data_IF_207573419891
#
_entry.id   IF_207573419891
#
_cell.length_a   1.000
_cell.length_b   1.000
_cell.length_c   1.000
_cell.angle_alpha   90.00
_cell.angle_beta   90.00
_cell.angle_gamma   90.00
#
_symmetry.space_group_name_H-M   'P 1'
#
loop_
_entity.id
_entity.type
_entity.pdbx_description
1 polymer ?
#
# COMPACT_ATOMS: atom_id res chain seq x y z
N UNK A 1 -33.37 -14.59 -10.91
CA UNK A 1 -33.02 -13.28 -10.06
C UNK A 1 -31.38 -13.10 -10.98
N UNK A 2 -31.46 -11.87 -11.13
CA UNK A 2 -30.20 -11.43 -12.33
C UNK A 2 -29.03 -11.82 -10.91
N UNK A 3 -28.19 -11.97 -11.70
CA UNK A 3 -26.76 -11.90 -11.27
C UNK A 3 -26.75 -10.87 -10.49
N UNK A 4 -26.63 -9.71 -10.49
CA UNK A 4 -26.31 -8.25 -10.04
C UNK A 4 -26.85 -8.41 -8.54
N UNK A 5 -28.27 -9.12 -8.47
CA UNK A 5 -29.22 -8.88 -7.60
C UNK A 5 -28.68 -10.15 -6.66
N UNK A 6 -28.45 -11.26 -7.03
CA UNK A 6 -27.57 -12.33 -6.17
C UNK A 6 -26.67 -11.73 -5.25
N UNK A 7 -25.61 -10.99 -6.18
CA UNK A 7 -24.49 -10.57 -5.22
C UNK A 7 -25.12 -9.50 -4.40
N UNK A 8 -25.85 -8.69 -4.65
CA UNK A 8 -26.33 -7.53 -3.42
C UNK A 8 -26.89 -8.26 -2.22
N UNK A 9 -28.34 -9.28 -2.69
CA UNK A 9 -28.70 -10.09 -1.63
C UNK A 9 -27.88 -11.03 -0.71
N UNK A 10 -26.68 -11.67 -1.35
CA UNK A 10 -25.82 -12.21 -0.48
C UNK A 10 -24.72 -11.21 0.09
N UNK A 11 -24.27 -9.73 -0.11
CA UNK A 11 -23.59 -9.28 0.31
C UNK A 11 -24.73 -8.67 1.79
N UNK A 12 -25.99 -7.97 1.20
CA UNK A 12 -26.59 -7.48 2.67
C UNK A 12 -26.98 -8.63 3.17
N UNK A 13 -27.33 -10.01 3.38
CA UNK A 13 -27.85 -11.01 4.12
C UNK A 13 -26.52 -11.44 5.09
N UNK A 14 -25.71 -11.32 4.75
CA UNK A 14 -23.98 -11.98 5.40
C UNK A 14 -23.65 -10.49 5.88
N UNK A 15 -23.83 -9.09 5.68
CA UNK A 15 -23.24 -8.07 6.18
C UNK A 15 -22.62 -8.39 7.71
N UNK A 16 -23.73 -8.38 8.53
CA UNK A 16 -23.14 -8.23 9.87
C UNK A 16 -21.81 -8.93 10.55
N UNK A 17 -21.98 -10.54 9.52
CA UNK A 17 -20.77 -10.98 9.91
C UNK A 17 -19.76 -11.11 9.56
N UNK A 18 -19.28 -10.04 8.57
CA UNK A 18 -18.55 -9.41 8.26
C UNK A 18 -18.16 -7.92 8.99
N UNK A 19 -18.83 -7.44 9.59
CA UNK A 19 -18.77 -6.08 10.42
C UNK A 19 -18.24 -6.68 11.83
N UNK A 20 -18.62 -7.77 12.18
CA UNK A 20 -18.07 -8.47 12.65
C UNK A 20 -16.22 -8.96 12.85
N UNK A 21 -16.42 -9.38 11.98
CA UNK A 21 -14.68 -9.54 11.43
C UNK A 21 -13.57 -8.43 11.67
N UNK A 22 -13.98 -6.95 10.52
CA UNK A 22 -13.57 -6.10 10.30
C UNK A 22 -13.34 -5.31 12.20
N UNK A 23 -14.38 -5.58 13.29
CA UNK A 23 -14.59 -5.00 14.21
C UNK A 23 -13.37 -5.96 14.58
N UNK A 24 -13.38 -7.19 14.79
CA UNK A 24 -12.34 -7.88 15.85
C UNK A 24 -10.99 -8.22 14.89
N UNK A 25 -10.84 -7.75 14.07
CA UNK A 25 -9.45 -7.07 13.39
C UNK A 25 -9.01 -5.64 13.97
N UNK A 26 -10.03 -4.87 14.05
CA UNK A 26 -9.51 -3.36 14.60
C UNK A 26 -9.69 -3.65 15.53
N UNK A 27 -10.10 -4.46 17.02
CA UNK A 27 -10.03 -4.51 17.96
C UNK A 27 -8.25 -5.40 18.40
N UNK A 28 -7.78 -6.23 17.43
CA UNK A 28 -6.80 -6.82 17.46
C UNK A 28 -5.50 -6.01 16.59
N UNK A 29 -5.44 -4.99 16.43
CA UNK A 29 -3.98 -4.64 15.63
C UNK A 29 -2.77 -5.12 15.50
N UNK A 30 -2.18 -5.68 14.42
CA UNK A 30 -1.31 -6.73 14.27
C UNK A 30 -0.40 -5.50 13.48
N UNK A 31 1.07 -5.45 13.54
CA UNK A 31 1.55 -4.17 12.47
C UNK A 31 2.26 -5.42 11.50
N UNK A 32 2.87 -4.40 10.32
CA UNK A 32 3.12 -5.25 9.15
C UNK A 32 4.21 -5.92 9.31
N UNK A 33 3.80 -7.69 8.41
CA UNK A 33 4.47 -8.60 8.28
C UNK A 33 4.19 -9.34 9.86
N UNK A 34 3.47 -9.27 10.42
CA UNK A 34 3.69 -9.84 11.98
C UNK A 34 1.87 -10.29 12.32
N UNK A 35 0.73 -9.75 11.27
CA UNK A 35 -0.87 -10.02 11.22
C UNK A 35 -1.19 -11.36 10.90
N UNK A 36 -1.08 -12.24 12.24
CA UNK A 36 -1.07 -13.62 12.13
C UNK A 36 -2.57 -13.76 12.22
N UNK A 37 -3.29 -12.75 13.25
CA UNK A 37 -5.12 -12.90 13.18
C UNK A 37 -5.57 -12.34 12.04
N UNK A 38 -5.62 -10.94 11.58
CA UNK A 38 -5.95 -10.83 10.54
C UNK A 38 -5.67 -11.66 9.23
N UNK A 39 -4.82 -12.18 9.03
CA UNK A 39 -4.34 -12.80 7.46
C UNK A 39 -5.06 -14.62 7.98
N UNK A 40 -5.22 -15.04 9.17
CA UNK A 40 -6.02 -16.36 9.04
C UNK A 40 -7.56 -16.11 9.35
N UNK A 41 -7.90 -14.74 9.69
CA UNK A 41 -9.45 -14.95 10.08
C UNK A 41 -9.90 -14.69 8.45
N UNK A 42 -9.34 -13.54 7.58
CA UNK A 42 -9.27 -13.35 6.10
C UNK A 42 -9.59 -14.77 5.04
N UNK A 43 -8.51 -15.39 5.46
CA UNK A 43 -8.43 -17.19 4.87
C UNK A 43 -9.01 -17.68 5.28
N UNK A 44 -9.66 -18.33 6.40
CA UNK A 44 -10.91 -19.30 6.85
C UNK A 44 -12.24 -19.16 6.05
N UNK A 45 -12.54 -17.57 6.04
CA UNK A 45 -13.71 -17.36 5.58
C UNK A 45 -13.86 -17.56 4.06
N UNK A 46 -12.55 -17.34 3.36
CA UNK A 46 -12.44 -17.66 1.94
C UNK A 46 -12.64 -19.51 1.74
N UNK A 47 -12.14 -19.47 2.86
CA UNK A 47 -12.38 -21.48 2.43
C UNK A 47 -13.32 -21.91 2.98
N UNK A 48 -13.95 -21.06 3.70
CA UNK A 48 -15.20 -21.35 3.79
C UNK A 48 -16.77 -21.22 2.54
N UNK A 49 -15.90 -20.28 1.42
CA UNK A 49 -16.54 -20.59 0.39
C UNK A 49 -15.51 -20.91 -0.66
N UNK A 50 -14.66 -21.86 -0.53
CA UNK A 50 -14.97 -22.76 -1.65
C UNK A 50 -13.06 -22.24 -2.32
N UNK A 51 -12.82 -21.21 -1.83
CA UNK A 51 -11.37 -20.78 -2.44
C UNK A 51 -9.79 -21.77 -2.56
N UNK A 52 -9.43 -21.71 -3.21
CA UNK A 52 -8.14 -22.29 -3.16
C UNK A 52 -6.80 -21.58 -2.67
N UNK A 53 -6.21 -21.95 -1.48
CA UNK A 53 -5.67 -20.91 -0.64
C UNK A 53 -4.01 -21.31 -1.04
N UNK A 54 -3.40 -20.13 -1.34
CA UNK A 54 -1.77 -20.63 -1.36
C UNK A 54 -1.30 -19.07 0.12
N UNK A 55 -0.48 -19.69 0.65
CA UNK A 55 0.19 -18.55 1.91
C UNK A 55 1.85 -18.56 1.81
N UNK A 56 2.16 -17.57 2.49
CA UNK A 56 3.70 -17.06 2.48
C UNK A 56 4.12 -16.95 1.35
N UNK A 57 3.25 -15.66 0.77
CA UNK A 57 3.94 -15.33 -0.54
C UNK A 57 5.08 -14.09 -0.84
N UNK A 58 5.88 -14.68 -1.15
CA UNK A 58 6.89 -13.82 -1.91
C UNK A 58 7.82 -12.94 -1.21
N UNK A 59 7.88 -13.74 0.21
CA UNK A 59 8.67 -13.68 1.71
C UNK A 59 7.95 -12.99 2.73
N UNK A 60 6.43 -12.99 2.28
CA UNK A 60 5.66 -12.51 3.52
C UNK A 60 4.99 -13.62 4.36
N UNK A 61 5.35 -13.74 5.44
CA UNK A 61 4.56 -15.00 5.69
C UNK A 61 3.12 -14.97 6.26
N UNK A 62 2.75 -13.71 6.49
CA UNK A 62 0.88 -13.28 6.31
C UNK A 62 0.62 -13.44 5.31
N UNK A 63 1.07 -12.98 4.29
CA UNK A 63 0.82 -12.30 2.91
C UNK A 63 -0.11 -14.46 2.52
N UNK A 64 -1.12 -14.01 1.30
CA UNK A 64 -1.75 -14.98 0.54
C UNK A 64 -2.39 -14.79 -0.43
N UNK A 65 -2.60 -15.90 -1.46
CA UNK A 65 -3.54 -16.10 -2.24
C UNK A 65 -4.51 -17.01 -2.32
N UNK A 66 -6.08 -16.41 -2.44
CA UNK A 66 -6.93 -17.04 -2.55
C UNK A 66 -7.61 -16.98 -4.04
N UNK A 67 -7.60 -18.22 -4.57
CA UNK A 67 -8.44 -18.13 -5.85
C UNK A 67 -9.49 -19.12 -6.04
N UNK A 68 -10.92 -18.54 -7.06
CA UNK A 68 -11.89 -19.22 -7.29
C UNK A 68 -11.89 -19.38 -8.77
N UNK A 69 -12.14 -20.56 -9.36
CA UNK A 69 -11.84 -20.50 -11.01
C UNK A 69 -13.16 -21.20 -11.32
N UNK A 70 -13.74 -20.30 -12.02
CA UNK A 70 -15.14 -20.92 -12.56
C UNK A 70 -15.35 -22.43 -13.79
N UNK A 71 -13.34 -22.61 -13.97
CA UNK A 71 -13.07 -23.07 -15.20
C UNK A 71 -13.92 -22.90 -16.75
N UNK A 72 -14.34 -21.87 -16.67
CA UNK A 72 -15.03 -21.15 -17.67
C UNK A 72 -14.43 -20.07 -18.08
N UNK A 73 -13.86 -19.83 -19.68
CA UNK A 73 -13.45 -18.41 -19.98
C UNK A 73 -13.85 -17.24 -19.56
N UNK A 74 -12.46 -16.14 -19.29
CA UNK A 74 -13.14 -14.96 -18.75
C UNK A 74 -11.94 -14.33 -18.08
N UNK A 75 -11.97 -13.07 -17.63
CA UNK A 75 -10.97 -12.54 -17.24
C UNK A 75 -11.06 -12.48 -15.64
N UNK A 76 -9.65 -12.77 -14.86
CA UNK A 76 -9.55 -12.59 -13.39
C UNK A 76 -9.39 -11.48 -12.92
N UNK A 77 -10.35 -11.30 -11.78
CA UNK A 77 -10.48 -9.58 -11.09
C UNK A 77 -9.60 -10.20 -9.66
N UNK A 78 -8.84 -9.22 -9.33
CA UNK A 78 -7.97 -9.45 -8.45
C UNK A 78 -8.74 -8.43 -7.00
N UNK A 79 -9.15 -8.68 -6.58
CA UNK A 79 -9.28 -7.56 -5.03
C UNK A 79 -7.71 -7.74 -4.22
N UNK A 80 -7.65 -6.29 -3.84
CA UNK A 80 -6.48 -6.35 -2.67
C UNK A 80 -7.18 -6.13 -1.66
N UNK A 81 -6.55 -6.97 -0.34
CA UNK A 81 -6.88 -6.95 0.66
C UNK A 81 -5.70 -6.70 1.65
N UNK A 82 -5.90 -5.31 2.08
CA UNK A 82 -4.73 -4.95 2.97
C UNK A 82 -5.21 -5.76 4.98
N UNK A 83 -4.47 -5.28 5.42
CA UNK A 83 -5.19 -5.89 7.22
C UNK A 83 -4.06 -5.56 8.30
N UNK A 84 -2.72 -4.39 7.77
CA UNK A 84 -1.68 -4.06 8.84
C UNK A 84 -2.86 -2.88 9.45
N UNK A 85 -1.52 -2.88 11.07
CA UNK A 85 -2.58 -1.89 11.70
C UNK A 85 -0.22 -0.83 11.93
N UNK A 86 -1.14 0.54 12.46
CA UNK A 86 0.16 1.61 12.53
C UNK A 86 0.26 1.30 13.83
N UNK A 87 2.17 1.25 14.14
CA UNK A 87 2.69 1.01 15.48
C UNK A 87 2.25 2.28 16.55
N UNK A 88 1.58 1.59 17.64
CA UNK A 88 0.83 2.52 18.93
C UNK A 88 -0.77 2.79 18.59
N UNK A 89 -0.90 3.30 17.01
CA UNK A 89 -2.06 4.10 16.72
C UNK A 89 -2.98 2.91 16.37
N UNK A 90 -2.86 1.66 16.18
CA UNK A 90 -3.98 0.69 15.77
C UNK A 90 -4.10 1.16 14.06
N UNK A 91 -5.16 0.39 13.83
CA UNK A 91 -6.00 0.59 12.15
C UNK A 91 -6.40 2.15 12.19
N UNK A 92 -5.46 3.06 12.25
CA UNK A 92 -5.84 4.60 11.79
C UNK A 92 -5.62 4.91 10.64
N UNK A 93 -5.93 3.82 9.76
CA UNK A 93 -5.48 3.83 7.82
C UNK A 93 -7.05 3.17 7.64
N UNK A 94 -7.47 2.43 8.55
CA UNK A 94 -8.51 1.80 8.10
C UNK A 94 -8.63 0.35 7.22
N UNK A 95 -7.91 -0.33 7.28
CA UNK A 95 -7.26 -1.82 6.98
C UNK A 95 -8.16 -3.14 7.31
N UNK A 96 -8.42 -2.64 8.72
CA UNK A 96 -9.52 -3.69 8.85
C UNK A 96 -10.81 -3.62 7.68
N UNK A 97 -11.26 -2.22 7.45
CA UNK A 97 -12.59 -2.36 6.38
C UNK A 97 -11.51 -2.75 4.69
N UNK A 98 -10.49 -2.68 4.49
CA UNK A 98 -10.47 -2.47 3.27
C UNK A 98 -10.14 -4.32 2.93
N UNK A 99 -9.38 -4.88 3.96
CA UNK A 99 -9.40 -6.52 4.37
C UNK A 99 -10.62 -7.33 3.96
N UNK A 100 -11.18 -6.72 4.66
CA UNK A 100 -12.84 -7.38 4.88
C UNK A 100 -13.75 -7.43 4.13
N UNK A 101 -13.50 -5.44 3.31
CA UNK A 101 -14.33 -5.57 1.93
C UNK A 101 -14.49 -6.01 0.67
N UNK A 102 -12.95 -6.57 0.25
CA UNK A 102 -12.40 -6.86 -0.29
C UNK A 102 -12.43 -8.50 -0.56
N UNK A 103 -12.69 -8.94 0.75
CA UNK A 103 -13.73 -10.52 0.57
C UNK A 103 -14.81 -10.80 0.78
N UNK A 104 -14.95 -9.41 1.42
CA UNK A 104 -16.88 -9.74 1.15
C UNK A 104 -17.24 -9.38 -0.26
N UNK A 105 -16.38 -8.74 -0.85
CA UNK A 105 -16.46 -7.69 -2.55
C UNK A 105 -16.32 -9.58 -3.35
N UNK A 106 -15.27 -10.24 -3.10
CA UNK A 106 -14.89 -11.42 -3.50
C UNK A 106 -15.82 -12.49 -3.75
N UNK A 107 -16.46 -12.46 -2.72
CA UNK A 107 -17.30 -14.04 -2.40
C UNK A 107 -18.62 -13.29 -2.86
N UNK A 108 -19.21 -12.08 -2.58
CA UNK A 108 -20.35 -11.24 -3.32
C UNK A 108 -20.41 -11.80 -4.86
N UNK A 109 -19.39 -11.48 -5.22
CA UNK A 109 -19.13 -11.69 -6.81
C UNK A 109 -18.82 -13.20 -7.20
N UNK A 110 -18.20 -14.37 -6.22
CA UNK A 110 -18.04 -15.89 -6.24
C UNK A 110 -20.00 -16.39 -6.89
N UNK A 111 -20.50 -15.62 -6.24
CA UNK A 111 -21.81 -15.95 -6.17
C UNK A 111 -22.63 -16.73 -7.57
N UNK A 112 -21.98 -15.97 -8.41
CA UNK A 112 -22.51 -15.76 -9.72
C UNK A 112 -21.28 -16.65 -10.76
N UNK A 113 -19.83 -16.44 -10.64
CA UNK A 113 -19.05 -16.60 -11.49
C UNK A 113 -19.15 -17.70 -12.08
N UNK A 114 -19.54 -18.93 -11.63
CA UNK A 114 -19.75 -20.12 -12.53
C UNK A 114 -20.68 -20.28 -13.84
N UNK A 115 -21.87 -18.93 -13.28
CA UNK A 115 -22.50 -18.68 -14.50
C UNK A 115 -21.81 -17.44 -15.86
N UNK A 116 -20.90 -16.98 -15.27
CA UNK A 116 -20.43 -15.70 -15.73
C UNK A 116 -19.32 -16.09 -16.60
N UNK A 117 -18.78 -17.04 -15.97
CA UNK A 117 -16.97 -17.26 -16.62
C UNK A 117 -15.91 -16.28 -15.63
N UNK A 118 -14.83 -16.70 -15.84
CA UNK A 118 -13.65 -16.19 -15.25
C UNK A 118 -13.42 -16.44 -14.13
N UNK A 119 -12.20 -15.69 -13.63
CA UNK A 119 -11.79 -16.34 -11.93
C UNK A 119 -12.14 -14.60 -10.92
N UNK A 120 -12.33 -15.19 -9.77
CA UNK A 120 -11.88 -14.26 -8.46
C UNK A 120 -10.53 -14.48 -7.60
N UNK A 121 -9.71 -13.37 -7.94
CA UNK A 121 -8.20 -13.89 -6.87
C UNK A 121 -8.69 -12.87 -5.52
N UNK A 122 -8.49 -13.22 -4.52
CA UNK A 122 -8.13 -12.11 -3.54
C UNK A 122 -6.34 -12.32 -2.94
N UNK A 123 -5.81 -11.21 -2.93
CA UNK A 123 -4.20 -11.33 -2.73
C UNK A 123 -4.60 -10.57 -1.14
N UNK A 124 -3.69 -11.17 -0.37
CA UNK A 124 -3.64 -10.85 1.01
C UNK A 124 -2.31 -10.05 0.96
N UNK A 125 -2.78 -8.98 1.12
CA UNK A 125 -1.29 -7.85 0.90
C UNK A 125 -0.84 -7.15 2.32
N UNK A 126 -0.01 -8.06 3.22
CA UNK A 126 0.56 -7.47 4.68
C UNK A 126 1.39 -6.40 4.50
N UNK A 127 1.83 -5.36 5.49
CA UNK A 127 2.74 -4.57 5.57
C UNK A 127 2.76 -3.21 4.57
N UNK A 128 1.60 -2.65 4.33
CA UNK A 128 1.23 -1.16 3.52
C UNK A 128 2.37 -0.54 4.02
N UNK A 129 1.86 -0.04 5.54
CA UNK A 129 2.29 1.01 6.08
C UNK A 129 4.05 0.99 6.14
N UNK A 130 4.77 -0.09 5.41
CA UNK A 130 6.03 -0.27 5.67
C UNK A 130 6.36 -1.03 6.85
N UNK A 131 7.74 -0.93 7.25
CA UNK A 131 8.86 -1.40 8.03
C UNK A 131 9.59 -2.41 7.29
N UNK A 132 10.25 -3.53 8.38
CA UNK A 132 11.11 -4.36 7.67
C UNK A 132 10.47 -4.96 6.88
N UNK A 133 11.08 -5.07 5.57
CA UNK A 133 10.17 -6.14 3.94
C UNK A 133 9.37 -5.34 4.46
N UNK A 134 8.81 -3.89 4.43
CA UNK A 134 7.56 -3.79 3.76
C UNK A 134 6.77 -3.68 2.27
N UNK A 135 5.79 -2.68 1.97
CA UNK A 135 5.42 -3.38 0.76
C UNK A 135 5.15 -4.84 0.20
N UNK A 136 4.17 -5.25 0.94
CA UNK A 136 4.17 -6.42 0.37
C UNK A 136 3.96 -6.68 -1.36
N UNK A 137 2.65 -6.14 -1.88
CA UNK A 137 2.50 -5.79 -3.13
C UNK A 137 3.29 -5.33 -4.06
N UNK A 138 4.62 -5.06 -3.66
CA UNK A 138 5.84 -4.95 -4.32
C UNK A 138 6.52 -5.39 -4.44
N UNK A 139 6.70 -6.67 -3.73
CA UNK A 139 7.29 -8.15 -3.39
C UNK A 139 6.49 -9.36 -4.51
N UNK A 140 4.97 -8.96 -4.44
CA UNK A 140 4.32 -9.74 -5.38
C UNK A 140 4.37 -9.29 -6.71
N UNK A 141 4.55 -8.32 -7.52
CA UNK A 141 4.92 -7.24 -8.57
C UNK A 141 5.88 -8.18 -8.94
N UNK A 142 7.31 -8.23 -8.29
CA UNK A 142 8.73 -8.74 -8.31
C UNK A 142 8.70 -10.26 -8.96
N UNK A 143 8.16 -11.08 -7.91
CA UNK A 143 7.56 -12.68 -8.11
C UNK A 143 6.43 -13.03 -8.94
N UNK A 144 6.17 -11.77 -9.77
CA UNK A 144 5.30 -12.01 -10.52
C UNK A 144 3.78 -13.20 -10.55
N UNK A 145 3.49 -12.48 -9.00
CA UNK A 145 1.78 -12.97 -8.54
C UNK A 145 1.26 -11.90 -9.14
N UNK A 146 1.37 -10.63 -9.23
CA UNK A 146 0.36 -10.15 -9.88
C UNK A 146 -0.36 -10.68 -10.95
N UNK A 147 0.96 -11.49 -12.13
CA UNK A 147 0.29 -11.70 -13.83
C UNK A 147 -0.74 -13.06 -13.65
N UNK A 148 -1.34 -13.02 -12.83
CA UNK A 148 -2.41 -14.21 -12.43
C UNK A 148 -3.78 -13.44 -12.42
N UNK A 149 -3.41 -11.91 -12.57
CA UNK A 149 -4.99 -11.22 -12.94
C UNK A 149 -4.90 -10.46 -13.52
N UNK A 150 -5.75 -10.09 -14.26
CA UNK A 150 -6.34 -8.79 -15.49
C UNK A 150 -6.39 -7.61 -14.83
N UNK A 151 -6.78 -7.21 -13.89
CA UNK A 151 -7.50 -5.89 -13.11
C UNK A 151 -7.59 -6.43 -11.72
N UNK A 152 -7.02 -5.21 -10.71
CA UNK A 152 -7.30 -5.18 -9.48
C UNK A 152 -8.13 -4.07 -8.68
N UNK A 153 -8.91 -4.47 -7.78
CA UNK A 153 -9.66 -3.83 -7.78
C UNK A 153 -9.33 -3.45 -5.88
N UNK A 154 -9.73 -2.41 -4.96
CA UNK A 154 -9.39 -2.10 -4.32
C UNK A 154 -9.94 -0.56 -3.44
N UNK A 155 -11.00 -0.58 -2.61
CA UNK A 155 -11.24 0.66 -1.91
C UNK A 155 -10.84 1.28 -0.49
N UNK A 156 -10.27 2.51 -0.44
CA UNK A 156 -9.62 2.86 0.33
C UNK A 156 -10.53 3.80 1.21
N UNK A 157 -10.75 3.27 2.78
CA UNK A 157 -11.29 4.51 3.59
C UNK A 157 -10.75 6.00 3.59
N UNK A 158 -11.76 7.27 4.03
CA UNK A 158 -11.31 8.21 3.62
C UNK A 158 -12.34 9.21 4.04
N UNK A 159 -12.14 10.49 4.24
CA UNK A 159 -12.96 11.63 4.68
C UNK A 159 -13.61 12.01 3.63
N UNK A 160 -13.79 11.70 2.41
CA UNK A 160 -14.90 11.91 1.79
C UNK A 160 -14.93 10.73 0.58
N UNK A 161 -15.90 10.63 -0.66
CA UNK A 161 -15.52 9.38 -1.40
C UNK A 161 -15.27 9.99 -2.54
N UNK A 162 -13.98 9.69 -3.10
CA UNK A 162 -13.63 10.05 -4.24
C UNK A 162 -12.46 9.17 -5.24
N UNK A 163 -12.39 9.62 -6.31
CA UNK A 163 -11.87 8.38 -7.29
C UNK A 163 -9.86 8.39 -7.00
N UNK A 164 -9.22 7.50 -7.35
CA UNK A 164 -8.20 7.41 -7.50
C UNK A 164 -7.33 8.87 -7.42
N UNK A 165 -6.55 9.18 -6.50
CA UNK A 165 -5.36 10.24 -6.35
C UNK A 165 -4.31 10.39 -7.50
N UNK A 166 -3.74 10.90 -7.37
CA UNK A 166 -2.01 11.68 -7.96
C UNK A 166 -1.03 11.05 -6.25
N UNK A 167 -0.17 9.75 -6.91
CA UNK A 167 0.58 9.53 -5.70
C UNK A 167 2.16 9.42 -5.87
N UNK A 168 2.71 9.79 -4.73
CA UNK A 168 4.23 9.63 -5.07
C UNK A 168 5.12 8.26 -4.99
N UNK A 169 5.93 8.45 -5.62
CA UNK A 169 6.82 7.36 -5.56
C UNK A 169 8.09 7.67 -4.37
N UNK A 170 8.20 6.58 -3.77
CA UNK A 170 9.04 6.46 -2.04
C UNK A 170 9.82 5.21 -2.19
N UNK A 171 11.15 6.24 -1.55
CA UNK A 171 11.93 4.91 -0.63
C UNK A 171 12.43 5.38 0.49
N UNK A 172 12.31 4.37 1.41
CA UNK A 172 12.77 4.24 2.64
C UNK A 172 13.90 3.72 2.99
N UNK A 173 14.86 4.46 3.76
CA UNK A 173 16.63 4.06 2.76
C UNK A 173 16.67 4.76 4.42
N UNK A 174 17.74 3.42 4.77
CA UNK A 174 18.83 3.75 6.06
C UNK A 174 20.35 3.37 5.46
N UNK A 175 21.12 4.82 6.52
CA UNK A 175 22.46 5.78 6.39
C UNK A 175 22.80 4.89 7.63
N UNK A 176 24.23 3.99 7.35
CA UNK A 176 25.03 3.99 8.59
C UNK A 176 26.11 4.61 7.84
N UNK A 177 26.98 4.76 9.11
CA UNK A 177 28.21 4.84 8.85
C UNK A 177 29.76 4.49 10.32
N UNK A 178 30.10 3.40 10.10
CA UNK A 178 31.29 3.25 10.79
C UNK A 178 32.88 3.51 10.28
N UNK A 179 32.86 3.79 11.93
CA UNK A 179 34.46 4.68 12.13
C UNK A 179 35.12 3.62 13.02
N UNK A 180 36.12 4.75 14.15
CA UNK A 180 36.60 3.62 15.21
C UNK A 180 36.61 4.43 16.33
N UNK A 181 36.55 4.18 17.17
CA UNK A 181 35.87 4.74 18.72
C UNK A 181 37.23 4.75 19.22
N UNK A 182 37.53 6.34 19.93
CA UNK A 182 38.36 6.00 20.78
C UNK A 182 38.05 6.93 22.25
N UNK A 183 38.72 7.13 23.33
CA UNK A 183 39.14 8.22 24.25
C UNK A 183 39.37 10.13 23.86
N UNK A 184 37.92 10.31 23.52
CA UNK A 184 37.93 11.66 22.93
C UNK A 184 39.42 12.66 23.63
N UNK A 185 39.88 12.58 24.82
CA UNK A 185 41.11 13.60 25.13
C UNK A 185 42.36 12.31 25.18
N UNK A 186 42.44 11.56 24.90
CA UNK A 186 43.15 10.79 24.53
C UNK A 186 44.49 10.37 23.37
N UNK A 187 43.42 9.46 22.71
CA UNK A 187 44.10 8.82 21.31
C UNK A 187 42.80 9.22 20.09
N UNK A 188 42.69 10.14 20.45
CA UNK A 188 41.69 10.96 19.36
C UNK A 188 42.09 11.51 17.48
N UNK A 189 43.36 11.25 17.54
CA UNK A 189 44.57 11.29 16.64
C UNK A 189 44.15 9.97 15.64
N UNK A 190 43.89 8.66 16.09
CA UNK A 190 43.53 7.48 16.00
C UNK A 190 42.38 7.43 15.52
N UNK A 191 41.52 7.89 15.63
CA UNK A 191 39.88 7.49 16.13
C UNK A 191 39.09 8.31 14.65
N UNK A 192 38.16 7.19 14.01
CA UNK A 192 37.04 7.68 12.89
C UNK A 192 35.76 8.13 13.10
N UNK A 193 35.79 9.57 13.55
CA UNK A 193 34.31 9.72 14.30
C UNK A 193 33.03 9.50 13.34
N UNK A 194 32.16 8.55 13.78
CA UNK A 194 31.17 8.01 12.71
C UNK A 194 30.12 9.36 12.56
N UNK A 195 29.87 10.36 13.60
CA UNK A 195 29.13 11.23 14.33
C UNK A 195 29.50 12.37 13.22
N UNK A 196 30.75 12.90 12.86
CA UNK A 196 30.98 13.76 12.13
C UNK A 196 30.60 13.45 10.52
N UNK A 197 30.67 12.20 10.19
CA UNK A 197 30.50 11.72 8.67
C UNK A 197 28.81 11.37 8.74
N UNK A 198 28.08 11.55 9.89
CA UNK A 198 26.47 11.78 10.12
C UNK A 198 26.04 13.09 9.66
N UNK A 199 26.65 14.25 10.15
CA UNK A 199 26.73 15.67 10.44
C UNK A 199 27.15 16.21 8.60
N UNK A 200 28.28 15.41 8.45
CA UNK A 200 28.43 15.93 7.24
C UNK A 200 27.50 15.62 6.16
N UNK A 201 26.97 14.33 6.62
CA UNK A 201 26.07 13.90 5.65
C UNK A 201 24.19 14.79 5.71
N UNK A 202 23.66 14.85 6.78
CA UNK A 202 22.84 15.69 7.38
C UNK A 202 22.73 17.47 6.61
N UNK A 203 24.07 18.13 6.54
CA UNK A 203 24.54 19.08 5.80
C UNK A 203 24.34 19.18 4.23
N UNK A 204 25.10 17.97 3.60
CA UNK A 204 25.15 17.47 2.25
C UNK A 204 23.61 17.25 1.69
N UNK A 205 22.76 16.73 2.60
CA UNK A 205 21.15 16.60 2.12
C UNK A 205 20.76 18.31 2.22
N UNK A 206 20.76 18.88 3.02
CA UNK A 206 20.42 20.20 3.56
C UNK A 206 20.79 21.16 2.22
N UNK A 207 22.15 21.33 1.59
CA UNK A 207 22.75 21.33 0.46
C UNK A 207 21.88 21.20 -0.93
N UNK A 208 21.32 20.21 -0.76
CA UNK A 208 20.88 19.28 -2.18
C UNK A 208 19.39 20.08 -2.23
N UNK A 209 18.41 20.03 -0.80
CA UNK A 209 17.15 20.33 -1.05
C UNK A 209 17.20 21.70 -1.89
N UNK A 210 18.51 22.78 -2.38
CA UNK A 210 17.90 23.90 -3.15
C UNK A 210 17.55 23.46 -4.70
N UNK A 211 18.63 22.35 -4.77
CA UNK A 211 18.17 21.69 -6.28
C UNK A 211 17.54 20.95 -6.75
N UNK A 212 16.40 20.28 -6.10
CA UNK A 212 15.60 19.16 -6.18
C UNK A 212 14.50 20.01 -6.78
N UNK A 213 13.45 19.44 -7.31
CA UNK A 213 12.06 19.93 -7.59
C UNK A 213 11.09 20.18 -6.63
N UNK A 214 10.33 21.07 -6.78
CA UNK A 214 9.06 21.32 -5.81
C UNK A 214 7.76 20.10 -5.26
N UNK A 215 8.43 18.97 -6.06
CA UNK A 215 7.53 18.05 -6.11
C UNK A 215 8.83 16.77 -5.22
N UNK A 216 10.01 17.04 -5.44
CA UNK A 216 10.72 16.14 -4.25
C UNK A 216 10.85 16.60 -2.89
N UNK A 217 10.85 15.52 -2.46
CA UNK A 217 11.20 15.49 -0.96
C UNK A 217 12.29 14.69 -0.65
N UNK A 218 12.91 15.66 0.54
CA UNK A 218 14.14 14.57 1.40
C UNK A 218 13.81 14.52 2.92
N UNK A 219 13.83 13.70 3.37
CA UNK A 219 13.48 13.92 4.98
C UNK A 219 14.07 12.78 5.48
N UNK A 220 14.14 13.04 7.19
CA UNK A 220 15.07 11.88 7.90
C UNK A 220 15.52 12.11 8.98
N UNK A 221 16.12 11.21 10.20
CA UNK A 221 16.09 11.68 11.33
C UNK A 221 17.24 10.74 11.74
N UNK A 222 18.22 11.15 12.60
CA UNK A 222 19.13 10.08 13.47
C UNK A 222 18.21 8.92 14.14
N UNK A 223 18.51 7.72 13.86
CA UNK A 223 18.15 6.94 14.99
C UNK A 223 19.06 6.23 15.68
N UNK A 224 20.66 6.14 15.71
CA UNK A 224 21.44 6.03 16.74
C UNK A 224 22.44 7.26 16.61
N UNK A 225 22.73 8.42 17.49
CA UNK A 225 23.76 9.53 17.09
C UNK A 225 25.02 9.23 18.26
N UNK A 226 24.60 7.98 19.06
CA UNK A 226 25.83 7.88 20.35
C UNK A 226 24.98 8.07 21.43
N UNK A 227 25.98 8.07 22.64
CA UNK A 227 25.43 8.58 24.46
C UNK A 227 26.37 9.09 25.35
N UNK A 228 27.61 9.10 24.45
CA UNK A 228 28.34 9.35 25.60
C UNK A 228 29.32 10.40 24.70
N UNK A 229 29.20 12.09 25.26
CA UNK A 229 30.38 12.83 24.79
C UNK A 229 31.85 12.93 24.85
N UNK A 230 32.53 12.01 25.33
CA UNK A 230 33.59 11.47 25.69
C UNK A 230 34.50 10.41 25.06
N UNK A 231 33.31 9.87 24.43
CA UNK A 231 34.03 9.02 23.73
C UNK A 231 33.69 9.34 21.69
N UNK A 232 34.66 9.02 21.06
CA UNK A 232 34.65 9.32 19.53
C UNK A 232 33.91 7.99 19.00
N UNK A 233 32.83 7.91 18.27
CA UNK A 233 32.22 7.23 18.01
C UNK A 233 32.09 6.47 16.71
N UNK A 234 31.99 4.81 17.05
CA UNK A 234 32.55 4.25 16.12
C UNK A 234 31.08 3.83 15.07
N UNK A 235 29.97 3.90 15.33
CA UNK A 235 28.58 3.98 14.33
C UNK A 235 27.97 4.98 14.78
N UNK A 236 27.24 5.48 13.85
CA UNK A 236 25.97 6.37 13.51
C UNK A 236 24.45 5.90 12.55
N UNK A 237 23.54 5.30 12.91
CA UNK A 237 22.19 5.23 11.91
C UNK A 237 21.20 6.66 11.68
N UNK A 238 21.03 6.68 10.42
CA UNK A 238 19.67 7.62 10.37
C UNK A 238 19.43 6.81 9.44
N UNK A 239 17.70 7.45 9.16
CA UNK A 239 16.43 6.53 8.25
C UNK A 239 16.07 7.89 7.91
N UNK A 240 15.88 7.50 6.34
CA UNK A 240 16.02 8.60 5.54
C UNK A 240 14.49 8.27 4.32
N UNK A 241 13.30 9.32 3.78
CA UNK A 241 12.45 9.13 2.89
C UNK A 241 12.80 9.91 1.88
N UNK A 242 12.73 9.04 0.89
CA UNK A 242 12.74 10.31 -0.31
C UNK A 242 11.55 9.91 -1.50
N UNK A 243 11.27 11.34 -2.07
CA UNK A 243 9.92 11.18 -2.54
C UNK A 243 9.94 11.48 -3.82
N UNK A 244 9.33 11.61 -4.87
CA UNK A 244 9.19 12.15 -6.57
C UNK A 244 7.75 11.74 -7.16
N UNK A 245 7.36 12.58 -8.20
CA UNK A 245 5.98 12.04 -8.93
C UNK A 245 6.25 10.88 -9.73
N UNK A 246 7.60 10.40 -10.13
CA UNK A 246 7.42 9.37 -10.46
C UNK A 246 8.50 8.18 -10.23
N UNK A 247 8.67 7.14 -10.33
CA UNK A 247 9.68 6.41 -9.86
C UNK A 247 11.21 6.36 -10.47
N UNK A 248 11.12 6.58 -12.05
CA UNK A 248 12.68 7.29 -12.55
C UNK A 248 13.02 8.78 -12.43
N UNK A 249 12.46 9.24 -11.72
CA UNK A 249 13.18 10.67 -10.41
C UNK A 249 13.21 10.47 -9.80
N UNK A 250 12.51 9.23 -8.59
CA UNK A 250 12.84 9.08 -7.32
C UNK A 250 13.96 8.16 -7.81
N UNK A 251 14.55 7.42 -8.47
CA UNK A 251 15.87 7.12 -8.57
C UNK A 251 17.00 7.89 -8.60
N UNK A 252 16.92 9.05 -9.42
CA UNK A 252 17.63 9.91 -9.78
C UNK A 252 18.13 10.40 -8.39
N UNK A 253 16.78 11.12 -7.77
CA UNK A 253 17.01 11.67 -6.10
C UNK A 253 17.84 10.23 -5.20
N UNK A 254 17.39 9.55 -5.12
CA UNK A 254 17.70 8.56 -3.82
C UNK A 254 19.16 8.40 -4.40
N UNK A 255 19.88 8.34 -5.84
CA UNK A 255 21.23 8.08 -6.16
C UNK A 255 21.72 9.37 -5.97
N UNK A 256 21.42 10.75 -5.54
CA UNK A 256 22.12 11.97 -5.60
C UNK A 256 22.45 11.61 -4.16
N UNK A 257 21.08 10.98 -3.18
CA UNK A 257 21.85 11.16 -1.70
C UNK A 257 22.47 10.26 -1.25
N UNK A 258 22.36 8.97 -1.67
CA UNK A 258 23.68 8.28 -1.83
C UNK A 258 24.87 8.65 -2.29
N UNK A 259 25.31 9.54 -3.15
CA UNK A 259 26.62 10.44 -3.48
C UNK A 259 26.74 10.82 -2.31
N UNK A 260 25.79 11.75 -1.35
CA UNK A 260 26.40 12.57 -0.57
C UNK A 260 26.99 11.77 0.72
N UNK A 261 25.98 10.38 0.79
CA UNK A 261 26.41 9.90 1.92
C UNK A 261 28.24 8.76 2.07
N UNK A 262 27.87 8.88 0.28
CA UNK A 262 29.52 8.19 0.02
C UNK A 262 30.72 9.43 0.19
N UNK A 263 30.39 10.56 -0.22
CA UNK A 263 30.67 11.76 0.14
C UNK A 263 31.27 12.56 1.63
N UNK A 264 30.32 12.08 2.39
CA UNK A 264 30.66 12.28 4.16
C UNK A 264 31.25 11.17 4.59
N UNK A 265 31.43 9.74 4.18
CA UNK A 265 32.47 8.93 4.23
C UNK A 265 34.17 8.97 3.85
N UNK A 266 34.09 9.39 2.90
CA UNK A 266 35.30 9.76 2.43
C UNK A 266 36.09 11.18 2.55
N UNK A 267 35.44 11.91 3.44
CA UNK A 267 35.63 13.15 4.16
C UNK A 267 35.85 12.71 5.45
N UNK A 268 35.42 11.58 6.25
CA UNK A 268 35.96 11.79 7.61
C UNK A 268 36.36 10.35 7.35
N UNK A 269 36.79 9.75 6.63
CA UNK A 269 37.51 8.13 6.59
C UNK A 269 36.87 7.06 7.32
N UNK A 270 35.42 7.48 7.04
CA UNK A 270 34.55 6.30 7.78
C UNK A 270 34.01 5.19 6.48
N UNK A 271 33.57 4.12 6.87
CA UNK A 271 32.56 3.22 5.93
C UNK A 271 31.24 3.61 5.80
N UNK A 272 30.95 3.10 5.29
CA UNK A 272 29.44 3.34 4.82
C UNK A 272 28.57 2.70 4.34
N UNK A 273 27.19 2.23 4.85
CA UNK A 273 26.44 1.31 4.11
C UNK A 273 24.66 2.33 3.92
N UNK A 274 24.19 2.10 2.69
CA UNK A 274 23.44 2.71 2.35
C UNK A 274 22.72 2.05 1.36
N UNK A 275 21.16 1.72 1.78
CA UNK A 275 20.31 0.71 1.26
C UNK A 275 18.84 0.88 1.92
N UNK A 276 17.76 0.34 1.28
CA UNK A 276 16.61 0.52 1.30
C UNK A 276 16.14 -0.34 2.76
N UNK A 277 14.99 -0.56 3.50
CA UNK A 277 14.46 -0.94 4.37
C UNK A 277 13.70 -2.01 4.13
N UNK A 278 12.81 -1.18 3.24
CA UNK A 278 11.75 -2.32 2.70
C UNK A 278 11.89 -2.06 0.83
N UNK A 279 10.62 -2.23 0.17
CA UNK A 279 10.58 -2.38 -1.56
C UNK A 279 9.94 -0.92 -1.35
N UNK A 280 10.69 -0.25 -2.84
CA UNK A 280 10.41 1.02 -3.01
C UNK A 280 9.36 0.88 -3.46
N UNK A 281 8.31 2.13 -3.60
CA UNK A 281 6.48 2.05 -3.69
C UNK A 281 6.92 2.97 -4.91
N UNK A 282 5.93 2.64 -6.34
CA UNK A 282 6.00 3.46 -7.58
C UNK A 282 5.01 4.66 -7.17
N UNK A 283 4.94 5.39 -8.14
CA UNK A 283 3.50 6.29 -8.53
C UNK A 283 2.59 5.21 -8.72
N UNK A 284 1.32 5.93 -8.77
CA UNK A 284 0.17 5.22 -9.39
C UNK A 284 -0.10 5.32 -10.74
N UNK A 285 -0.27 4.73 -11.73
CA UNK A 285 -0.71 4.78 -13.16
C UNK A 285 -2.23 4.40 -12.93
N UNK A 286 -2.81 6.20 -12.85
CA UNK A 286 -4.62 5.73 -13.02
C UNK A 286 -5.09 5.33 -14.58
N UNK A 287 -6.37 4.54 -14.08
CA UNK A 287 -6.93 4.68 -15.11
C UNK A 287 -8.33 4.66 -15.50
N UNK A 288 -8.77 5.69 -16.17
CA UNK A 288 -9.67 7.09 -15.67
C UNK A 288 -10.96 5.81 -16.22
N UNK A 289 -10.63 5.39 -16.91
CA UNK A 289 -12.22 4.13 -17.24
C UNK A 289 -12.73 3.28 -16.18
N UNK A 290 -11.95 2.83 -15.84
CA UNK A 290 -11.61 1.91 -14.29
C UNK A 290 -12.61 3.03 -13.23
N UNK A 291 -11.66 4.37 -13.21
CA UNK A 291 -12.15 4.57 -11.68
C UNK A 291 -13.80 5.49 -12.47
N UNK A 292 -14.15 5.73 -13.66
CA UNK A 292 -15.52 6.10 -14.30
C UNK A 292 -16.70 4.60 -13.75
N UNK A 293 -16.22 4.01 -13.92
CA UNK A 293 -16.61 2.70 -13.09
C UNK A 293 -16.89 2.47 -12.27
N UNK A 294 -16.18 3.06 -11.38
CA UNK A 294 -16.38 3.07 -9.63
C UNK A 294 -17.22 3.93 -9.50
N UNK A 295 -17.27 4.68 -10.56
CA UNK A 295 -17.79 6.41 -10.03
C UNK A 295 -19.48 6.01 -10.18
N UNK A 296 -19.76 5.08 -11.35
CA UNK A 296 -21.45 4.38 -11.83
C UNK A 296 -21.57 3.53 -10.87
N UNK A 297 -20.88 2.81 -9.55
CA UNK A 297 -21.45 1.80 -8.74
C UNK A 297 -21.46 2.51 -7.75
N UNK A 298 -20.95 3.43 -7.69
CA UNK A 298 -20.80 4.81 -5.61
C UNK A 298 -22.16 4.90 -5.84
N UNK A 299 -22.38 5.99 -7.22
CA UNK A 299 -24.10 6.17 -7.07
C UNK A 299 -24.79 5.53 -6.85
N UNK A 300 -24.72 3.99 -7.84
CA UNK A 300 -26.09 3.19 -7.79
C UNK A 300 -25.85 2.32 -6.36
N UNK A 301 -25.07 2.66 -5.67
CA UNK A 301 -24.97 2.58 -4.07
C UNK A 301 -25.38 3.29 -3.13
N UNK A 302 -25.64 4.35 -3.65
CA UNK A 302 -26.07 5.71 -2.71
C UNK A 302 -25.39 6.08 -2.07
N UNK A 303 -23.38 6.58 -3.27
CA UNK A 303 -22.67 6.72 -2.57
C UNK A 303 -22.33 7.95 -3.51
N UNK A 304 -21.89 9.19 -2.67
CA UNK A 304 -22.03 10.73 -4.12
C UNK A 304 -20.64 10.47 -4.07
N UNK A 305 -19.98 10.40 -5.20
CA UNK A 305 -18.31 10.91 -5.53
C UNK A 305 -18.22 12.28 -5.63
N UNK A 306 -17.47 12.81 -5.04
CA UNK A 306 -16.74 14.18 -5.25
C UNK A 306 -15.40 14.48 -5.93
N UNK A 307 -15.13 15.31 -6.90
CA UNK A 307 -13.97 15.69 -7.81
C UNK A 307 -13.93 16.70 -6.96
N UNK A 308 -12.50 16.79 -6.16
CA UNK A 308 -11.68 17.72 -5.42
C UNK A 308 -10.29 17.47 -5.14
N UNK A 309 -9.31 18.36 -5.40
CA UNK A 309 -8.12 17.84 -4.67
C UNK A 309 -7.72 17.49 -3.54
N UNK A 310 -7.73 16.85 -3.29
CA UNK A 310 -7.35 15.65 -1.91
C UNK A 310 -5.23 15.83 -2.12
N UNK A 311 -4.75 16.22 -2.96
CA UNK A 311 -2.90 16.51 -2.55
C UNK A 311 -2.73 15.07 -2.95
N UNK A 312 -1.62 14.56 -2.73
CA UNK A 312 -0.87 13.51 -3.18
C UNK A 312 -0.37 12.46 -1.65
N UNK A 313 -1.06 11.09 -1.83
CA UNK A 313 -0.41 9.53 -1.07
C UNK A 313 0.58 9.44 -1.68
N UNK A 314 1.10 8.22 -0.78
CA UNK A 314 1.58 6.86 -1.68
C UNK A 314 0.93 5.37 -1.14
N UNK A 315 1.60 4.71 -1.91
CA UNK A 315 0.22 3.64 -1.42
C UNK A 315 1.56 1.97 -2.42
N UNK A 316 1.67 1.11 -2.08
CA UNK A 316 2.16 -0.24 -2.68
C UNK A 316 1.33 -0.72 -3.83
N UNK A 317 0.03 -0.18 -3.82
CA UNK A 317 -0.74 -0.32 -4.71
C UNK A 317 -0.16 0.52 -5.95
N UNK A 318 0.45 1.24 -6.09
CA UNK A 318 0.74 1.73 -7.09
C UNK A 318 1.65 0.96 -7.81
N UNK A 319 2.69 0.45 -7.10
CA UNK A 319 3.56 -1.07 -8.04
C UNK A 319 2.46 -1.93 -8.96
N UNK A 320 1.34 -2.69 -8.45
CA UNK A 320 0.37 -3.33 -9.01
C UNK A 320 -0.06 -2.61 -10.04
N UNK A 321 -0.66 -0.96 -10.12
CA UNK A 321 -0.75 -0.33 -10.95
C UNK A 321 0.33 0.08 -12.60
N UNK A 322 1.22 -0.27 -11.92
CA UNK A 322 2.23 -0.40 -13.61
C UNK A 322 2.27 -1.94 -14.25
N UNK A 323 1.55 -2.95 -13.24
CA UNK A 323 1.22 -4.50 -14.20
C UNK A 323 0.01 -4.61 -14.67
N UNK A 324 -1.17 -4.09 -14.20
CA UNK A 324 -2.45 -4.31 -14.26
C UNK A 324 -3.74 -2.96 -14.36
N UNK A 325 -4.43 -3.03 -14.56
CA UNK A 325 -5.49 -1.76 -14.71
C UNK A 325 -5.77 -1.88 -12.67
N UNK A 326 -5.52 -0.92 -12.16
CA UNK A 326 -5.77 -1.24 -10.69
C UNK A 326 -6.58 0.29 -10.36
N UNK A 327 -7.69 0.16 -9.51
CA UNK A 327 -8.15 1.25 -8.82
C UNK A 327 -7.97 1.71 -7.19
N UNK A 328 -7.37 2.56 -6.32
CA UNK A 328 -7.78 2.78 -5.19
C UNK A 328 -8.72 4.20 -4.98
N UNK A 329 -9.55 4.14 -5.16
CA UNK A 329 -10.57 4.95 -5.04
C UNK A 329 -10.51 4.81 -2.91
N UNK A 330 -11.40 5.93 -2.86
CA UNK A 330 -11.41 6.40 -1.31
C UNK A 330 -13.12 6.29 -0.89
N UNK A 331 -13.47 6.13 0.01
CA UNK A 331 -15.20 5.79 0.31
C UNK A 331 -14.98 6.25 1.68
N UNK A 332 -16.29 7.04 1.97
CA UNK A 332 -16.37 8.14 3.59
C UNK A 332 -16.60 7.02 4.82
N UNK A 333 -15.92 7.50 5.76
CA UNK A 333 -16.45 6.63 6.78
C UNK A 333 -16.37 8.05 8.19
N UNK A 334 -16.74 9.13 7.65
CA UNK A 334 -16.78 10.34 8.52
C UNK A 334 -16.71 11.54 8.44
N UNK A 335 -16.22 12.47 8.83
CA UNK A 335 -16.60 13.83 8.27
C UNK A 335 -15.73 14.41 7.42
N UNK A 336 -15.84 15.41 6.89
CA UNK A 336 -14.88 15.98 5.90
C UNK A 336 -13.19 16.23 6.67
N UNK A 337 -13.32 16.81 7.94
CA UNK A 337 -11.89 17.19 8.48
C UNK A 337 -11.15 15.67 9.14
N UNK A 338 -11.91 14.50 9.23
CA UNK A 338 -10.96 13.63 9.54
C UNK A 338 -9.83 13.54 8.42
N UNK A 339 -9.01 13.00 9.63
CA UNK A 339 -7.79 13.23 8.91
C UNK A 339 -7.02 11.76 9.28
N UNK A 340 -6.76 11.00 8.57
CA UNK A 340 -6.12 9.35 8.31
C UNK A 340 -4.52 9.55 9.28
N UNK A 341 -4.38 8.20 10.17
CA UNK A 341 -3.19 8.34 10.73
C UNK A 341 -3.08 9.16 12.24
N UNK A 342 -4.98 9.04 12.57
CA UNK A 342 -5.40 10.30 14.39
C UNK A 342 -6.08 8.81 14.64
N UNK A 343 -5.96 8.92 15.62
CA UNK A 343 -7.03 8.31 16.85
C UNK A 343 -8.85 8.40 16.39
N UNK A 344 -8.43 9.56 15.65
CA UNK A 344 -10.02 10.29 15.46
C UNK A 344 -10.10 9.14 14.01
N UNK A 345 -9.62 8.87 13.20
CA UNK A 345 -9.56 8.29 11.95
C UNK A 345 -9.61 6.43 12.35
N UNK A 346 -9.06 6.12 13.88
CA UNK A 346 -9.07 4.72 13.88
C UNK A 346 -10.54 4.43 14.54
N UNK A 347 -10.61 5.18 15.60
CA UNK A 347 -11.77 5.69 16.10
C UNK A 347 -13.35 5.44 14.92
N UNK A 348 -13.29 6.19 13.90
CA UNK A 348 -13.84 6.28 12.68
C UNK A 348 -14.08 4.92 11.83
N UNK A 349 -13.25 3.76 11.60
CA UNK A 349 -12.80 2.70 11.07
C UNK A 349 -13.46 1.62 11.33
N UNK A 350 -13.82 1.71 13.11
CA UNK A 350 -14.69 0.75 13.72
C UNK A 350 -16.83 1.38 13.51
N UNK A 351 -16.88 2.56 13.66
CA UNK A 351 -17.93 3.31 13.63
C UNK A 351 -19.11 2.87 12.69
N UNK A 352 -20.35 2.96 12.65
CA UNK A 352 -21.86 2.75 12.44
C UNK A 352 -21.26 3.71 10.26
N UNK A 353 -20.24 4.44 10.53
CA UNK A 353 -20.01 4.82 9.06
C UNK A 353 -18.70 4.00 8.14
N UNK A 354 -18.25 3.61 9.19
CA UNK A 354 -17.27 2.31 8.29
C UNK A 354 -17.56 1.24 8.12
N UNK A 355 -18.77 0.20 9.21
CA UNK A 355 -19.47 -0.50 8.58
C UNK A 355 -20.29 -0.71 7.37
N UNK A 356 -20.91 0.45 7.15
CA UNK A 356 -21.46 1.11 5.94
C UNK A 356 -20.76 1.45 4.60
N UNK A 357 -19.50 1.94 4.61
CA UNK A 357 -18.13 2.03 3.92
C UNK A 357 -17.54 0.76 3.89
N UNK A 358 -17.80 -0.25 4.34
CA UNK A 358 -17.35 -1.89 4.27
C UNK A 358 -18.10 -2.43 3.41
N UNK A 359 -19.38 -2.63 3.34
CA UNK A 359 -20.79 -3.03 2.75
C UNK A 359 -20.94 -2.39 1.13
N UNK A 360 -20.82 -1.15 1.31
CA UNK A 360 -20.87 0.03 -0.26
C UNK A 360 -19.25 -0.85 -0.42
N UNK A 361 -18.65 -0.57 -0.02
CA UNK A 361 -17.35 -0.97 -0.74
C UNK A 361 -17.06 -2.40 -1.37
N UNK A 362 -17.54 -3.15 -0.50
CA UNK A 362 -17.82 -4.57 -1.17
C UNK A 362 -18.32 -4.55 -2.17
N UNK A 363 -19.75 -3.76 -2.01
CA UNK A 363 -20.67 -3.75 -3.30
C UNK A 363 -20.56 -3.68 -4.75
N UNK A 364 -19.74 -1.98 -4.11
CA UNK A 364 -19.18 -1.27 -5.39
C UNK A 364 -18.11 -2.66 -6.43
N UNK A 365 -17.04 -2.97 -5.34
CA UNK A 365 -16.19 -4.24 -6.05
C UNK A 365 -16.42 -4.78 -6.89
N UNK A 366 -17.61 -5.85 -6.27
CA UNK A 366 -18.28 -7.05 -6.71
C UNK A 366 -19.13 -6.66 -7.82
N UNK A 367 -19.57 -5.62 -8.12
CA UNK A 367 -20.38 -5.34 -8.78
C UNK A 367 -19.49 -4.66 -10.29
N UNK A 368 -18.69 -3.98 -10.06
CA UNK A 368 -17.14 -3.61 -11.18
C UNK A 368 -16.88 -4.53 -11.68
N UNK A 369 -16.03 -5.78 -10.68
CA UNK A 369 -16.05 -7.31 -11.18
C UNK A 369 -16.97 -7.96 -12.29
N UNK A 370 -18.57 -7.87 -11.83
CA UNK A 370 -19.58 -8.58 -12.61
C UNK A 370 -19.76 -7.84 -14.34
N UNK A 371 -19.50 -6.52 -13.94
CA UNK A 371 -19.51 -5.47 -15.39
C UNK A 371 -18.18 -5.88 -16.30
N UNK A 372 -17.24 -5.98 -15.76
CA UNK A 372 -15.45 -6.34 -16.44
C UNK A 372 -15.77 -7.55 -16.70
N UNK A 373 -16.44 -8.70 -16.28
CA UNK A 373 -16.72 -10.04 -16.64
C UNK A 373 -17.66 -10.36 -17.86
N UNK A 374 -18.77 -9.53 -17.75
CA UNK A 374 -20.05 -9.79 -18.63
C UNK A 374 -19.87 -8.39 -20.06
N UNK A 375 -19.16 -7.55 -19.78
CA UNK A 375 -19.17 -6.47 -20.59
C UNK A 375 -17.51 -5.97 -21.54
N UNK A 376 -17.79 -6.76 -22.45
CA UNK A 376 -16.32 -7.26 -23.20
C UNK A 376 -15.86 -6.20 -23.43
N UNK A 377 -16.69 -5.48 -24.02
CA UNK A 377 -16.27 -3.89 -24.53
C UNK A 377 -15.85 -3.27 -23.67
N UNK A 378 -16.32 -2.65 -21.93
CA UNK A 378 -16.03 -2.45 -20.98
C UNK A 378 -14.16 -2.68 -20.91
N UNK A 379 -14.37 -4.10 -20.75
CA UNK A 379 -13.04 -4.86 -20.51
C UNK A 379 -11.93 -4.47 -21.03
N UNK A 380 -12.16 -4.49 -22.69
CA UNK A 380 -11.02 -4.19 -23.55
C UNK A 380 -10.68 -2.68 -23.32
N UNK A 381 -11.67 -1.81 -23.17
CA UNK A 381 -11.58 -0.60 -23.36
C UNK A 381 -10.26 0.17 -22.04
N UNK A 382 -10.80 -0.80 -21.01
CA UNK A 382 -9.57 -0.26 -19.61
C UNK A 382 -8.09 -0.83 -19.98
N UNK A 383 -8.28 -2.19 -20.17
CA UNK A 383 -7.16 -2.83 -20.92
C UNK A 383 -6.24 -1.20 -21.70
N UNK A 384 -7.02 -1.50 -22.86
CA UNK A 384 -6.09 -0.58 -23.61
C UNK A 384 -5.96 0.85 -23.28
N UNK A 385 -6.57 1.63 -22.61
CA UNK A 385 -6.41 2.63 -22.21
C UNK A 385 -5.08 2.36 -21.10
N UNK A 386 -5.41 1.44 -20.14
CA UNK A 386 -4.22 1.26 -19.20
C UNK A 386 -2.97 1.08 -20.05
N UNK A 387 -2.60 0.03 -21.02
CA UNK A 387 -1.64 -0.41 -22.04
C UNK A 387 -1.03 1.22 -22.47
N UNK A 388 -1.94 1.90 -22.87
CA UNK A 388 -1.45 3.36 -23.59
C UNK A 388 -0.89 4.40 -22.27
N UNK A 389 -1.39 4.17 -21.30
CA UNK A 389 -1.06 4.97 -20.08
C UNK A 389 0.58 4.45 -19.68
N UNK A 390 0.45 3.55 -19.61
CA UNK A 390 1.88 2.29 -19.37
C UNK A 390 3.04 2.69 -20.25
N UNK A 391 2.49 2.56 -21.50
CA UNK A 391 3.39 3.22 -22.40
C UNK A 391 4.46 4.74 -22.44
N UNK A 392 3.25 5.91 -22.67
CA UNK A 392 3.80 7.37 -22.36
C UNK A 392 4.06 7.76 -21.08
N UNK A 393 4.44 6.51 -19.78
CA UNK A 393 5.43 6.84 -18.75
C UNK A 393 6.89 6.53 -18.80
N UNK A 394 7.57 6.00 -20.07
CA UNK A 394 8.86 5.33 -20.43
C UNK A 394 9.48 6.54 -21.17
#
# INVERSE_FOLDING_TARGET
MSEKQQILDYIETNKYSYIEISHRIHERPELGNEEIFASRTLIDRLKEHDFEIETEIAGHATGFIATYDSDLDGPAIGFLAEYDALPGLGHACGHNIIGTASVLGAIGLKQVIDQIGGKVVVLGCPAEEGGENGSAKASYVKAGVIDQIDIALMIHPGNETYKTIDTLAVDVLDVKFYGKSAHASENADEALNALDAMISYFNGVAQLRQHIKKDQRVHGVILDGGKAANIILDYTHARFYTRAMTRKELDILTEKVNQIARGAAIQTGCDYEFGPIQNGVNEFIKTPKLDDLFAKYAEEVGEAVIDDDFGYGSTDTGNVSHVVPTIHPHIKIGSRNLVGHTHRFREAAASVHGDEALIKGAKIMALMGLELITNQDVYQDIIEEHAHLKGNGK
#
